data_IF_625213294383
#
_entry.id   IF_625213294383
#
_cell.length_a   1.000
_cell.length_b   1.000
_cell.length_c   1.000
_cell.angle_alpha   90.00
_cell.angle_beta   90.00
_cell.angle_gamma   90.00
#
_symmetry.space_group_name_H-M   'P 1'
#
loop_
_entity.id
_entity.type
_entity.pdbx_description
1 polymer ?
#
# COMPACT_ATOMS: atom_id res chain seq x y z
N UNK A 1 20.72 15.76 -17.11
CA UNK A 1 20.05 16.39 -15.91
C UNK A 1 20.79 17.64 -15.45
N UNK A 2 22.20 17.99 -16.06
CA UNK A 2 22.41 19.17 -16.17
C UNK A 2 21.30 20.71 -16.66
N UNK A 3 20.78 20.14 -17.94
CA UNK A 3 19.98 21.28 -18.49
C UNK A 3 18.48 21.30 -18.12
N UNK A 4 17.74 20.78 -16.72
CA UNK A 4 16.82 20.68 -16.57
C UNK A 4 15.96 21.68 -15.56
N UNK A 5 17.22 22.30 -14.98
CA UNK A 5 17.15 23.43 -14.20
C UNK A 5 16.65 24.32 -14.84
N UNK A 6 17.83 25.09 -16.27
CA UNK A 6 17.68 25.85 -17.64
C UNK A 6 16.33 25.98 -18.15
N UNK A 7 15.82 24.47 -18.34
CA UNK A 7 14.46 24.32 -19.34
C UNK A 7 13.51 24.66 -18.03
N UNK A 8 13.55 24.13 -17.43
CA UNK A 8 12.44 24.61 -16.10
C UNK A 8 12.02 26.05 -15.78
N UNK A 9 13.27 27.18 -15.94
CA UNK A 9 13.12 28.13 -16.05
C UNK A 9 12.86 28.90 -17.28
N UNK A 10 12.90 28.36 -18.40
CA UNK A 10 12.44 28.72 -20.03
C UNK A 10 10.66 28.35 -19.85
N UNK A 11 10.30 27.48 -19.07
CA UNK A 11 9.25 27.16 -19.23
C UNK A 11 8.08 27.70 -18.45
N UNK A 12 8.83 28.49 -17.16
CA UNK A 12 7.83 29.02 -15.90
C UNK A 12 8.11 30.46 -17.20
N UNK A 13 8.96 30.69 -17.52
CA UNK A 13 9.11 32.25 -17.89
C UNK A 13 8.07 32.35 -19.42
N UNK A 14 8.22 31.11 -20.00
CA UNK A 14 7.06 31.13 -21.42
C UNK A 14 6.02 31.24 -20.65
N UNK A 15 5.39 30.53 -19.44
CA UNK A 15 3.97 30.80 -19.37
C UNK A 15 3.69 32.07 -18.30
N UNK A 16 4.54 32.89 -17.95
CA UNK A 16 4.43 34.01 -16.78
C UNK A 16 4.07 34.94 -17.97
N UNK A 17 5.09 34.88 -19.25
CA UNK A 17 4.73 35.85 -20.10
C UNK A 17 3.09 35.72 -21.22
N UNK A 18 3.24 34.43 -21.56
CA UNK A 18 1.30 33.91 -22.17
C UNK A 18 0.71 34.34 -21.02
N UNK A 19 0.55 34.08 -19.40
CA UNK A 19 -0.25 34.71 -18.74
C UNK A 19 -0.26 36.32 -19.12
N UNK A 20 0.71 37.14 -18.84
CA UNK A 20 0.85 38.64 -19.24
C UNK A 20 -0.02 39.10 -20.56
N UNK A 21 0.65 38.56 -21.60
CA UNK A 21 0.10 38.60 -23.14
C UNK A 21 -1.81 38.54 -22.90
N UNK A 22 -2.15 36.84 -22.85
CA UNK A 22 -3.21 36.56 -23.12
C UNK A 22 -4.19 36.44 -22.13
N UNK A 23 -3.64 35.93 -21.21
CA UNK A 23 -5.10 36.04 -19.89
C UNK A 23 -4.94 37.46 -18.96
N UNK A 24 -3.78 37.85 -18.94
CA UNK A 24 -3.65 39.41 -18.11
C UNK A 24 -4.49 39.25 -16.80
N UNK A 25 -4.91 38.19 -16.36
CA UNK A 25 -5.76 37.75 -14.77
C UNK A 25 -7.05 37.93 -15.02
N UNK A 26 -7.49 38.34 -16.50
CA UNK A 26 -9.12 38.81 -16.50
C UNK A 26 -9.69 37.25 -16.72
N UNK A 27 -10.62 37.48 -15.70
CA UNK A 27 -11.96 36.25 -15.74
C UNK A 27 -12.69 35.78 -17.24
N UNK A 28 -12.81 36.36 -17.80
CA UNK A 28 -13.43 36.51 -18.85
C UNK A 28 -12.44 35.96 -20.17
N UNK A 29 -11.34 36.07 -19.36
CA UNK A 29 -9.62 35.12 -20.54
C UNK A 29 -9.60 33.77 -19.87
N UNK A 30 -10.46 33.26 -18.83
CA UNK A 30 -9.92 31.94 -18.32
C UNK A 30 -10.04 31.24 -19.38
N UNK A 31 -10.43 31.00 -20.26
CA UNK A 31 -10.31 29.73 -21.45
C UNK A 31 -9.13 29.82 -22.52
N UNK A 32 -8.30 31.12 -22.05
CA UNK A 32 -6.88 30.83 -22.58
C UNK A 32 -5.98 30.02 -22.20
N UNK A 33 -6.49 29.64 -20.40
CA UNK A 33 -5.79 28.97 -19.55
C UNK A 33 -6.00 27.17 -19.76
N UNK A 34 -5.08 26.98 -20.76
CA UNK A 34 -5.27 25.68 -21.16
C UNK A 34 -4.53 24.95 -20.22
N UNK A 35 -4.80 23.47 -20.03
CA UNK A 35 -3.98 22.58 -19.26
C UNK A 35 -2.76 22.49 -19.96
N UNK A 36 -2.64 22.06 -20.95
CA UNK A 36 -1.48 21.63 -21.65
C UNK A 36 -0.39 22.86 -21.34
N UNK A 37 -0.40 23.97 -21.07
CA UNK A 37 0.24 25.05 -21.25
C UNK A 37 0.60 25.14 -19.04
N UNK A 38 0.22 24.67 -18.26
CA UNK A 38 -0.28 24.88 -17.21
C UNK A 38 0.72 23.67 -17.05
N UNK A 39 0.88 22.48 -17.48
CA UNK A 39 1.77 21.35 -17.49
C UNK A 39 2.91 21.42 -17.64
N UNK A 40 2.98 22.37 -18.31
CA UNK A 40 4.88 22.79 -18.84
C UNK A 40 5.61 23.69 -17.25
N UNK A 41 5.12 23.92 -16.19
CA UNK A 41 5.29 24.27 -14.84
C UNK A 41 6.19 23.24 -14.35
N UNK A 42 5.10 22.16 -14.42
CA UNK A 42 5.25 20.60 -13.88
C UNK A 42 5.95 19.67 -14.28
N UNK A 43 6.47 19.42 -15.83
CA UNK A 43 7.43 18.91 -16.86
C UNK A 43 9.01 18.43 -15.91
N UNK A 44 9.50 19.45 -15.64
CA UNK A 44 10.76 19.24 -14.94
C UNK A 44 10.47 18.93 -13.14
N UNK A 45 9.56 19.47 -12.48
CA UNK A 45 9.63 18.96 -11.30
C UNK A 45 9.21 17.56 -11.07
N UNK A 46 8.50 17.05 -11.87
CA UNK A 46 7.53 15.65 -11.92
C UNK A 46 8.96 14.87 -12.55
N UNK A 47 9.77 15.01 -13.61
CA UNK A 47 10.58 14.66 -14.08
C UNK A 47 11.58 13.91 -13.22
N UNK A 48 11.66 14.99 -12.62
CA UNK A 48 12.66 14.82 -10.90
C UNK A 48 12.50 14.29 -10.04
N UNK A 49 11.00 13.99 -10.03
CA UNK A 49 10.58 13.37 -8.71
C UNK A 49 10.11 11.70 -9.18
N UNK A 50 10.11 11.52 -10.15
CA UNK A 50 9.31 10.00 -10.70
C UNK A 50 9.77 9.53 -12.03
N UNK A 51 10.95 10.43 -12.38
CA UNK A 51 11.40 9.91 -13.85
C UNK A 51 10.56 10.80 -15.12
N UNK A 52 10.76 10.78 -16.27
CA UNK A 52 10.21 11.16 -17.23
C UNK A 52 8.74 10.31 -17.62
N UNK A 53 7.72 11.56 -17.79
CA UNK A 53 6.21 11.36 -17.76
C UNK A 53 5.74 10.36 -18.74
N UNK A 54 7.06 10.16 -19.76
CA UNK A 54 6.69 9.13 -20.97
C UNK A 54 6.87 7.76 -20.50
N UNK A 55 7.65 7.84 -19.86
CA UNK A 55 8.39 6.01 -19.20
C UNK A 55 6.80 5.81 -18.21
N UNK A 56 6.93 6.44 -17.13
CA UNK A 56 5.87 6.30 -16.40
C UNK A 56 4.09 6.05 -16.70
N UNK A 57 3.73 6.73 -18.15
CA UNK A 57 2.86 6.28 -19.05
C UNK A 57 3.01 5.17 -19.72
N UNK A 58 4.08 4.97 -20.54
CA UNK A 58 4.20 3.97 -21.48
C UNK A 58 4.21 3.01 -20.66
N UNK A 59 5.07 2.53 -19.08
CA UNK A 59 4.56 1.80 -18.14
C UNK A 59 3.32 1.06 -18.03
N UNK A 60 2.05 1.88 -17.69
CA UNK A 60 0.85 1.43 -17.73
C UNK A 60 0.17 1.21 -18.90
N UNK A 61 0.25 1.91 -20.20
CA UNK A 61 0.21 1.60 -21.73
C UNK A 61 0.93 0.04 -21.93
N UNK A 62 2.06 0.13 -21.79
CA UNK A 62 2.99 -1.53 -22.60
C UNK A 62 2.00 -2.20 -21.64
N UNK A 63 1.99 -2.35 -20.00
CA UNK A 63 1.01 -3.30 -19.77
C UNK A 63 -0.61 -3.46 -19.94
N UNK A 64 -0.79 -2.42 -20.49
CA UNK A 64 -2.22 -2.87 -20.74
C UNK A 64 -2.40 -3.24 -22.56
N UNK A 65 -1.92 -2.37 -23.49
CA UNK A 65 -1.20 -3.36 -24.66
C UNK A 65 -0.59 -4.67 -24.67
N UNK A 66 0.22 -5.31 -23.50
CA UNK A 66 0.60 -7.04 -23.45
C UNK A 66 -0.83 -7.40 -23.05
N UNK A 67 -1.38 -7.07 -22.01
CA UNK A 67 -2.76 -7.48 -21.64
C UNK A 67 -3.65 -7.91 -22.91
N UNK A 68 -3.58 -6.49 -23.79
CA UNK A 68 -5.01 -6.66 -24.72
C UNK A 68 -4.49 -7.69 -25.84
N UNK A 69 -3.26 -7.37 -26.54
CA UNK A 69 -2.73 -8.36 -27.24
C UNK A 69 -2.52 -9.83 -27.15
N UNK A 70 -2.43 -10.50 -25.94
CA UNK A 70 -2.64 -11.54 -25.36
C UNK A 70 -4.25 -11.96 -25.75
N UNK A 71 -5.36 -11.35 -25.85
CA UNK A 71 -7.01 -11.76 -26.38
C UNK A 71 -7.15 -11.27 -28.09
N UNK A 72 -5.69 -10.69 -28.99
CA UNK A 72 -5.75 -10.87 -29.94
C UNK A 72 -6.08 -12.02 -30.87
N UNK A 73 -7.18 -12.37 -31.14
CA UNK A 73 -7.22 -13.82 -31.48
C UNK A 73 -7.39 -13.92 -33.14
N UNK A 74 -7.25 -12.55 -33.91
CA UNK A 74 -7.94 -12.58 -35.09
C UNK A 74 -6.53 -11.58 -35.88
N UNK A 75 -5.98 -12.02 -37.05
CA UNK A 75 -4.56 -11.73 -37.41
C UNK A 75 -5.24 -10.58 -38.66
N UNK A 76 -6.40 -10.81 -39.07
CA UNK A 76 -6.55 -10.18 -40.47
C UNK A 76 -6.94 -8.73 -40.13
N UNK A 77 -8.06 -8.46 -39.24
CA UNK A 77 -8.37 -6.88 -38.72
C UNK A 77 -7.63 -7.05 -37.14
N UNK A 78 -6.83 -6.58 -36.91
CA UNK A 78 -5.83 -7.07 -35.43
C UNK A 78 -6.50 -5.62 -34.62
N UNK A 79 -7.15 -4.66 -35.21
CA UNK A 79 -7.42 -3.08 -34.79
C UNK A 79 -8.82 -3.44 -34.34
N UNK A 80 -9.87 -3.99 -35.02
CA UNK A 80 -10.75 -3.74 -34.86
C UNK A 80 -11.35 -5.11 -33.90
N UNK A 81 -10.58 -6.00 -33.74
CA UNK A 81 -10.44 -6.87 -33.02
C UNK A 81 -10.18 -6.45 -31.46
N UNK A 82 -9.30 -5.80 -31.12
CA UNK A 82 -8.83 -4.98 -30.25
C UNK A 82 -9.86 -3.93 -29.84
N UNK A 83 -9.93 -3.49 -30.16
CA UNK A 83 -11.74 -2.65 -30.05
C UNK A 83 -12.39 -2.93 -29.57
N UNK A 84 -13.06 -4.25 -30.09
CA UNK A 84 -14.42 -4.95 -29.81
C UNK A 84 -14.05 -5.59 -27.96
N UNK A 85 -12.94 -6.28 -28.17
CA UNK A 85 -12.43 -7.31 -27.15
C UNK A 85 -12.65 -6.18 -25.68
N UNK A 86 -11.70 -4.77 -26.19
CA UNK A 86 -11.59 -4.01 -25.12
C UNK A 86 -13.33 -3.54 -24.51
N UNK A 87 -13.65 -2.96 -25.71
CA UNK A 87 -15.24 -2.43 -25.32
C UNK A 87 -16.16 -4.02 -24.67
N UNK A 88 -16.30 -5.09 -25.18
CA UNK A 88 -16.70 -5.96 -24.26
C UNK A 88 -16.31 -6.26 -22.70
N UNK A 89 -14.80 -6.02 -22.59
CA UNK A 89 -14.64 -5.89 -20.92
C UNK A 89 -15.39 -4.89 -20.30
N UNK A 90 -15.03 -3.54 -20.52
CA UNK A 90 -15.56 -2.57 -20.17
C UNK A 90 -17.01 -3.17 -19.70
N UNK A 91 -17.79 -3.58 -20.45
CA UNK A 91 -19.26 -3.81 -20.88
C UNK A 91 -19.34 -4.85 -19.28
N UNK A 92 -18.61 -5.65 -19.55
CA UNK A 92 -18.41 -6.65 -18.58
C UNK A 92 -18.01 -6.58 -17.22
N UNK A 93 -16.68 -5.58 -17.02
CA UNK A 93 -16.29 -4.87 -15.91
C UNK A 93 -17.71 -3.87 -15.24
N UNK A 94 -18.11 -3.23 -15.93
CA UNK A 94 -19.07 -2.31 -15.45
C UNK A 94 -20.45 -3.03 -15.10
N UNK A 95 -20.80 -4.14 -15.65
CA UNK A 95 -21.76 -4.85 -15.15
C UNK A 95 -21.70 -5.80 -13.67
N UNK A 96 -20.40 -6.50 -13.99
CA UNK A 96 -19.50 -7.02 -12.61
C UNK A 96 -19.89 -5.91 -11.42
N UNK A 97 -19.63 -4.87 -11.48
CA UNK A 97 -19.57 -3.53 -10.67
C UNK A 97 -20.56 -2.89 -10.42
N UNK A 98 -22.10 -2.79 -11.57
CA UNK A 98 -23.48 -2.77 -11.08
C UNK A 98 -23.65 -3.72 -10.33
N UNK A 99 -23.47 -5.04 -10.62
CA UNK A 99 -24.12 -6.37 -10.25
C UNK A 99 -23.29 -6.80 -9.91
N UNK A 100 -22.75 -6.96 -8.91
CA UNK A 100 -21.08 -8.13 -7.87
C UNK A 100 -22.19 -9.48 -8.00
N UNK A 101 -22.80 -9.67 -7.73
CA UNK A 101 -23.84 -11.28 -7.82
C UNK A 101 -22.86 -11.78 -9.33
N UNK A 102 -23.38 -10.90 -10.47
CA UNK A 102 -22.82 -11.61 -11.69
C UNK A 102 -20.96 -12.05 -12.06
N UNK A 103 -20.04 -11.49 -10.80
CA UNK A 103 -18.68 -11.71 -10.95
C UNK A 103 -18.64 -13.37 -10.80
N UNK A 104 -17.81 -14.04 -11.46
CA UNK A 104 -17.49 -15.29 -11.13
C UNK A 104 -17.26 -15.17 -9.88
N UNK A 105 -17.09 -16.34 -9.03
CA UNK A 105 -16.98 -16.12 -7.75
C UNK A 105 -14.91 -16.46 -7.77
N UNK A 106 -14.58 -15.07 -7.21
CA UNK A 106 -13.62 -15.17 -7.28
C UNK A 106 -12.00 -15.27 -6.76
N UNK A 107 -12.66 -16.29 -6.24
CA UNK A 107 -11.55 -16.98 -5.05
C UNK A 107 -11.53 -18.55 -5.09
N UNK A 108 -10.58 -18.92 -6.19
CA UNK A 108 -9.99 -20.43 -5.86
C UNK A 108 -8.87 -20.35 -4.63
N UNK A 109 -8.97 -20.39 -3.83
CA UNK A 109 -8.48 -20.16 -2.61
C UNK A 109 -7.13 -21.60 -2.17
N UNK A 110 -5.85 -20.98 -1.81
CA UNK A 110 -5.21 -22.25 -2.23
C UNK A 110 -5.64 -22.69 -0.85
N UNK A 111 -5.03 -24.49 -0.96
CA UNK A 111 -5.59 -25.10 -0.21
C UNK A 111 -5.06 -24.41 1.47
N UNK A 112 -5.88 -25.24 2.54
CA UNK A 112 -5.43 -24.18 4.02
C UNK A 112 -5.59 -22.82 4.38
N UNK A 113 -5.87 -22.20 3.01
CA UNK A 113 -6.11 -20.90 3.07
C UNK A 113 -7.68 -21.04 4.54
N UNK A 114 -8.04 -20.07 5.16
CA UNK A 114 -8.93 -19.60 6.33
C UNK A 114 -9.94 -18.14 6.07
N UNK A 115 -10.95 -18.40 5.72
CA UNK A 115 -11.67 -17.22 5.54
C UNK A 115 -12.72 -17.19 6.75
N UNK A 116 -12.35 -15.58 6.61
CA UNK A 116 -12.69 -15.24 8.39
C UNK A 116 -14.17 -14.18 7.99
N UNK A 117 -14.70 -14.31 7.00
CA UNK A 117 -15.62 -13.44 6.49
C UNK A 117 -15.30 -11.97 6.21
N UNK A 118 -16.34 -10.70 5.61
CA UNK A 118 -15.94 -9.65 5.09
C UNK A 118 -14.80 -9.39 4.22
N UNK A 119 -14.65 -10.64 3.01
CA UNK A 119 -13.33 -10.51 2.31
C UNK A 119 -12.14 -10.48 2.81
N UNK A 120 -12.01 -11.07 4.06
CA UNK A 120 -10.47 -10.90 4.40
C UNK A 120 -10.38 -12.68 4.81
N UNK A 121 -9.18 -12.72 3.93
CA UNK A 121 -8.60 -14.37 4.48
C UNK A 121 -7.48 -14.78 4.55
N UNK A 122 -6.48 -15.45 5.13
CA UNK A 122 -5.58 -15.65 5.73
C UNK A 122 -5.35 -16.70 5.03
N UNK A 123 -3.87 -16.45 4.21
CA UNK A 123 -3.43 -17.35 2.85
C UNK A 123 -2.37 -18.29 3.55
N UNK A 124 -1.93 -19.30 2.78
CA UNK A 124 -0.96 -20.53 3.64
C UNK A 124 0.17 -19.48 3.42
N UNK A 125 1.14 -20.37 3.97
CA UNK A 125 2.44 -19.69 4.86
C UNK A 125 2.18 -19.25 6.54
N UNK A 126 1.74 -20.39 7.65
CA UNK A 126 1.87 -20.40 8.61
C UNK A 126 2.98 -21.51 9.55
N UNK A 127 3.62 -21.14 10.87
CA UNK A 127 4.32 -21.92 11.33
C UNK A 127 3.60 -23.56 11.25
N UNK A 128 4.50 -24.44 11.36
CA UNK A 128 4.59 -25.42 11.67
C UNK A 128 3.50 -25.97 13.06
N UNK A 129 4.17 -25.21 13.90
CA UNK A 129 3.68 -25.59 15.31
C UNK A 129 3.37 -24.22 16.21
N UNK A 130 3.29 -24.17 17.40
CA UNK A 130 2.55 -22.87 18.03
C UNK A 130 4.42 -22.53 18.99
N UNK A 131 4.71 -21.36 19.29
CA UNK A 131 6.02 -21.00 19.28
C UNK A 131 5.71 -20.18 20.64
N UNK A 132 5.99 -19.82 21.67
CA UNK A 132 6.41 -18.40 22.88
C UNK A 132 6.98 -17.96 22.17
N UNK A 133 5.72 -16.42 22.28
CA UNK A 133 6.12 -15.35 21.93
C UNK A 133 7.05 -14.39 22.84
N UNK A 134 7.83 -13.30 22.50
CA UNK A 134 8.89 -12.56 23.49
C UNK A 134 7.54 -12.15 24.46
N UNK A 135 8.57 -11.51 25.45
CA UNK A 135 8.16 -10.92 26.64
C UNK A 135 7.44 -9.34 26.32
N UNK A 136 7.70 -8.45 25.28
CA UNK A 136 7.40 -7.39 24.48
C UNK A 136 5.71 -7.93 23.95
N UNK A 137 5.87 -9.20 23.02
CA UNK A 137 4.97 -9.68 22.61
C UNK A 137 3.60 -9.81 23.44
N UNK A 138 4.28 -10.86 24.58
CA UNK A 138 3.09 -10.98 25.38
C UNK A 138 2.30 -9.89 26.10
N UNK A 139 3.54 -9.30 26.97
CA UNK A 139 2.97 -7.82 27.26
C UNK A 139 1.49 -7.38 26.53
N UNK A 140 1.79 -7.52 24.91
CA UNK A 140 0.61 -6.44 24.15
C UNK A 140 -0.58 -7.38 24.29
N UNK A 141 -0.28 -9.11 24.42
CA UNK A 141 -1.66 -9.35 24.07
C UNK A 141 -2.08 -9.91 25.62
N UNK A 142 -1.76 -9.36 26.65
CA UNK A 142 -1.92 -9.93 27.54
C UNK A 142 -2.70 -8.29 27.65
N UNK A 143 -2.71 -7.25 27.28
CA UNK A 143 -3.45 -6.09 27.66
C UNK A 143 -4.79 -6.06 26.51
N UNK A 144 -4.02 -6.17 25.86
CA UNK A 144 -5.26 -6.55 24.42
C UNK A 144 -6.24 -7.61 25.23
N UNK A 145 -6.49 -8.65 25.50
CA UNK A 145 -7.04 -9.41 26.18
C UNK A 145 -8.07 -9.15 27.15
N UNK A 146 -7.04 -8.28 28.31
CA UNK A 146 -7.81 -7.27 29.36
C UNK A 146 -8.80 -6.55 29.02
N UNK A 147 -8.28 -6.19 27.80
CA UNK A 147 -9.64 -4.60 27.09
C UNK A 147 -10.45 -5.42 26.60
N UNK A 148 -10.63 -6.37 26.26
CA UNK A 148 -11.16 -7.28 25.57
C UNK A 148 -12.43 -8.28 26.82
N UNK A 149 -12.15 -7.92 28.22
CA UNK A 149 -12.54 -8.26 29.14
C UNK A 149 -11.87 -9.81 29.85
N UNK A 150 -11.00 -10.63 28.85
CA UNK A 150 -10.98 -11.85 29.34
C UNK A 150 -10.09 -12.01 30.56
N UNK A 151 -10.60 -12.65 31.45
CA UNK A 151 -10.03 -12.81 32.76
C UNK A 151 -8.72 -13.98 33.02
N UNK A 152 -7.10 -13.57 32.83
CA UNK A 152 -5.99 -14.64 32.61
C UNK A 152 -5.92 -14.87 34.18
N UNK A 153 -5.76 -15.84 34.00
CA UNK A 153 -5.81 -16.80 34.90
C UNK A 153 -4.17 -16.69 36.03
N UNK A 154 -3.18 -16.76 35.02
CA UNK A 154 -1.93 -16.19 35.26
C UNK A 154 -1.55 -14.93 34.54
N UNK A 155 -1.08 -13.91 35.30
CA UNK A 155 -1.02 -12.60 35.27
C UNK A 155 0.44 -12.72 34.58
N UNK A 156 1.47 -13.65 34.44
CA UNK A 156 2.55 -13.79 33.54
C UNK A 156 2.23 -14.51 32.48
N UNK A 157 1.49 -14.97 31.93
CA UNK A 157 0.75 -15.64 30.91
C UNK A 157 1.38 -15.49 29.31
N UNK A 158 2.14 -16.60 28.91
CA UNK A 158 2.58 -16.23 27.36
C UNK A 158 1.81 -17.36 26.86
N UNK A 159 0.86 -17.32 25.98
CA UNK A 159 0.45 -18.36 25.06
C UNK A 159 1.44 -18.64 23.89
N UNK A 160 1.58 -19.38 23.91
CA UNK A 160 2.10 -20.16 22.33
C UNK A 160 1.34 -19.97 20.91
N UNK A 161 1.67 -19.23 20.33
CA UNK A 161 0.74 -18.73 19.20
C UNK A 161 1.58 -19.35 18.13
N UNK A 162 0.51 -19.76 16.98
CA UNK A 162 0.52 -19.86 15.43
C UNK A 162 0.93 -19.28 14.47
N UNK A 163 1.53 -18.27 14.26
CA UNK A 163 1.78 -17.04 13.45
C UNK A 163 1.68 -17.78 11.96
N UNK A 164 0.98 -17.17 11.18
CA UNK A 164 0.67 -16.90 10.09
C UNK A 164 1.33 -15.63 9.16
N UNK A 165 1.51 -15.75 7.92
CA UNK A 165 2.79 -14.46 7.11
C UNK A 165 1.88 -13.32 6.46
N UNK A 166 0.25 -14.19 5.68
CA UNK A 166 -0.42 -13.13 4.51
C UNK A 166 -1.57 -13.47 4.76
N UNK A 167 -2.37 -11.94 5.11
CA UNK A 167 -3.59 -11.98 5.07
C UNK A 167 -4.10 -11.10 3.86
N UNK A 168 -4.96 -11.92 2.89
CA UNK A 168 -5.82 -10.62 1.97
C UNK A 168 -6.80 -10.27 2.63
N UNK A 169 -6.92 -8.89 1.90
CA UNK A 169 -7.37 -8.10 2.43
C UNK A 169 -8.77 -7.68 1.45
N UNK A 170 -10.23 -7.03 1.79
CA UNK A 170 -11.46 -7.14 0.64
C UNK A 170 -11.04 -6.58 -0.11
N UNK A 171 -10.11 -5.37 -0.13
CA UNK A 171 -9.94 -4.82 -1.49
C UNK A 171 -8.84 -5.33 -2.92
N UNK A 172 -8.34 -6.67 -2.29
CA UNK A 172 -8.06 -7.55 -3.08
C UNK A 172 -6.34 -7.40 -2.99
N UNK A 173 -5.53 -6.75 -1.81
CA UNK A 173 -4.22 -6.41 -1.69
C UNK A 173 -3.74 -7.86 -0.75
N UNK A 174 -2.66 -8.26 -0.90
CA UNK A 174 -2.02 -9.72 0.41
C UNK A 174 -0.97 -8.39 1.56
N UNK A 175 -1.75 -8.08 2.84
CA UNK A 175 -0.83 -7.78 3.44
C UNK A 175 -0.22 -9.39 4.03
N UNK A 176 1.02 -8.67 4.11
CA UNK A 176 2.97 -9.47 4.40
C UNK A 176 2.55 -9.52 6.00
N UNK A 177 3.77 -9.42 6.23
CA UNK A 177 4.41 -9.81 7.80
C UNK A 177 5.63 -9.43 8.01
N UNK A 178 6.62 -9.08 8.91
CA UNK A 178 7.98 -8.81 9.14
C UNK A 178 8.55 -9.93 9.05
N UNK A 179 7.96 -10.79 9.87
CA UNK A 179 8.61 -12.32 10.46
C UNK A 179 9.02 -13.09 9.22
N UNK A 180 8.22 -13.30 7.89
CA UNK A 180 8.96 -13.36 6.73
C UNK A 180 9.50 -12.51 5.56
N UNK A 181 9.19 -11.38 5.86
CA UNK A 181 9.82 -10.19 4.66
C UNK A 181 11.22 -10.38 5.32
N UNK A 182 11.26 -9.58 6.77
CA UNK A 182 12.68 -9.53 7.00
C UNK A 182 13.81 -10.64 6.97
N UNK A 183 13.53 -11.69 7.29
CA UNK A 183 14.32 -13.08 7.17
C UNK A 183 14.58 -13.28 5.97
N UNK A 184 14.08 -12.70 4.58
CA UNK A 184 14.08 -12.85 3.06
C UNK A 184 15.11 -11.84 3.08
N UNK A 185 15.11 -10.61 3.58
CA UNK A 185 15.68 -9.26 3.00
C UNK A 185 16.82 -9.05 3.74
N UNK A 186 16.88 -9.86 5.05
CA UNK A 186 18.25 -10.44 5.58
C UNK A 186 19.49 -11.35 4.89
N UNK A 187 18.33 -12.40 3.85
CA UNK A 187 19.41 -13.12 2.89
C UNK A 187 19.62 -12.47 1.75
N UNK A 188 19.64 -11.03 1.52
CA UNK A 188 19.56 -10.06 0.97
C UNK A 188 18.47 -10.25 -0.67
N UNK A 189 17.79 -10.90 -0.38
CA UNK A 189 16.75 -10.76 -1.27
C UNK A 189 15.67 -9.38 -1.15
N UNK A 190 14.88 -9.03 -2.42
CA UNK A 190 14.44 -8.44 -2.45
C UNK A 190 12.67 -8.29 -2.68
N UNK A 191 12.39 -8.85 -1.30
CA UNK A 191 10.72 -9.13 -1.29
C UNK A 191 9.99 -8.03 -1.32
N UNK A 192 8.56 -8.10 -1.98
CA UNK A 192 7.63 -7.42 -2.41
C UNK A 192 7.08 -6.32 -0.67
N UNK A 193 7.67 -5.54 -0.10
CA UNK A 193 7.42 -4.92 1.04
C UNK A 193 5.82 -4.96 0.71
N UNK A 194 5.17 -5.53 1.86
CA UNK A 194 3.68 -5.58 1.67
C UNK A 194 3.53 -5.71 3.64
N UNK A 195 4.08 -5.53 4.22
CA UNK A 195 4.17 -5.69 5.76
C UNK A 195 3.36 -3.98 6.41
N UNK A 196 3.85 -3.20 5.94
CA UNK A 196 2.98 -1.77 6.17
C UNK A 196 1.81 -1.39 6.06
N UNK A 197 0.94 -1.50 7.12
CA UNK A 197 -0.66 -1.35 7.34
C UNK A 197 -1.47 -0.10 7.76
N UNK A 198 -2.28 0.57 7.03
CA UNK A 198 -3.48 1.45 7.37
C UNK A 198 -4.22 0.31 8.33
N UNK A 199 -4.43 0.86 9.69
CA UNK A 199 -4.94 0.45 10.72
C UNK A 199 -6.70 1.49 10.95
N UNK A 200 -8.14 1.38 10.82
CA UNK A 200 -8.83 1.95 11.23
C UNK A 200 -9.04 2.13 12.66
N UNK A 201 -8.88 2.52 13.58
CA UNK A 201 -9.72 2.83 14.84
C UNK A 201 -10.94 3.52 14.59
N UNK A 202 -11.10 4.80 13.66
CA UNK A 202 -12.05 5.27 13.72
C UNK A 202 -12.13 5.85 12.30
N UNK A 203 -13.07 6.33 11.62
CA UNK A 203 -13.40 6.64 10.31
C UNK A 203 -12.33 7.82 9.40
N UNK A 204 -11.46 8.54 10.11
CA UNK A 204 -10.19 9.38 9.77
C UNK A 204 -9.29 8.87 10.23
N UNK A 205 -9.21 8.38 10.72
CA UNK A 205 -7.31 7.82 11.34
C UNK A 205 -6.32 7.49 10.65
N UNK A 206 -5.31 8.14 10.55
CA UNK A 206 -4.25 8.10 10.00
C UNK A 206 -3.39 6.78 10.63
N UNK A 207 -3.73 6.05 11.01
CA UNK A 207 -2.62 5.26 12.07
C UNK A 207 -2.01 4.47 11.14
N UNK A 208 -1.31 4.11 11.16
CA UNK A 208 0.14 3.17 10.08
C UNK A 208 0.52 2.01 10.99
N UNK A 209 0.87 1.19 11.16
CA UNK A 209 1.65 0.03 11.79
C UNK A 209 2.51 -0.88 10.42
N UNK A 210 3.76 -1.84 11.18
CA UNK A 210 4.46 -2.50 10.67
C UNK A 210 3.20 -3.89 11.33
N UNK A 211 3.20 -5.15 10.66
CA UNK A 211 2.60 -6.58 10.75
C UNK A 211 3.72 -6.88 11.02
N UNK A 212 4.36 -7.73 12.34
CA UNK A 212 4.72 -8.57 12.85
C UNK A 212 4.42 -10.10 12.66
N UNK A 213 3.32 -10.18 12.92
CA UNK A 213 2.53 -11.82 12.26
C UNK A 213 1.11 -11.28 12.20
N UNK A 214 0.31 -12.37 11.96
CA UNK A 214 -1.38 -12.81 12.26
C UNK A 214 -0.82 -13.98 12.95
N UNK A 215 -2.20 -14.02 13.85
CA UNK A 215 -2.17 -15.40 14.63
C UNK A 215 -3.99 -15.67 15.14
N UNK A 216 -4.08 -16.87 15.32
CA UNK A 216 -5.44 -17.25 15.96
C UNK A 216 -5.57 -17.27 17.65
N UNK A 217 -6.41 -17.17 17.93
CA UNK A 217 -6.42 -17.46 19.53
C UNK A 217 -8.27 -17.65 19.58
N UNK A 218 -8.50 -18.67 20.75
CA UNK A 218 -9.78 -18.93 21.32
C UNK A 218 -10.14 -17.81 22.46
N UNK A 219 -11.45 -16.72 22.00
CA UNK A 219 -12.35 -15.94 22.95
C UNK A 219 -13.04 -15.71 23.42
N UNK A 220 -13.89 -16.00 24.21
CA UNK A 220 -15.07 -16.29 25.00
C UNK A 220 -15.56 -17.29 23.97
N UNK A 221 -15.35 -18.51 23.54
CA UNK A 221 -15.25 -19.44 23.17
C UNK A 221 -15.48 -19.55 21.31
N UNK A 222 -15.26 -18.69 20.93
CA UNK A 222 -14.72 -18.24 19.25
C UNK A 222 -13.27 -17.72 19.23
N UNK A 223 -13.13 -18.47 17.81
CA UNK A 223 -11.95 -18.16 17.51
C UNK A 223 -11.47 -16.99 16.93
N UNK A 224 -10.98 -16.30 17.41
CA UNK A 224 -10.21 -15.25 16.52
C UNK A 224 -9.49 -14.85 15.75
N UNK A 225 -9.29 -13.78 14.43
CA UNK A 225 -7.77 -13.74 14.18
C UNK A 225 -7.44 -12.62 15.02
N UNK A 226 -6.05 -12.13 14.99
CA UNK A 226 -5.44 -11.11 15.49
C UNK A 226 -4.13 -11.13 14.44
N UNK A 227 -3.91 -9.87 14.40
CA UNK A 227 -2.45 -9.28 14.31
C UNK A 227 -1.60 -8.82 15.61
N UNK A 228 0.01 -8.98 15.45
CA UNK A 228 0.62 -8.66 16.40
C UNK A 228 1.59 -7.12 15.38
N UNK A 229 1.38 -5.67 15.84
CA UNK A 229 1.85 -4.90 15.23
C UNK A 229 2.73 -4.35 15.77
N UNK A 230 3.88 -3.41 14.97
CA UNK A 230 4.58 -2.02 15.62
C UNK A 230 4.15 -1.18 15.28
N UNK A 231 3.40 -0.02 15.87
CA UNK A 231 2.74 1.33 15.60
C UNK A 231 3.87 2.25 14.99
N UNK A 232 3.50 2.71 13.68
CA UNK A 232 4.73 3.73 13.67
C UNK A 232 3.63 5.37 14.41
N UNK A 233 4.22 6.51 14.79
CA UNK A 233 3.32 7.30 15.68
C UNK A 233 2.48 8.41 15.00
N UNK A 234 1.56 8.66 15.22
CA UNK A 234 0.99 9.73 14.06
C UNK A 234 1.72 10.64 13.25
N UNK A 235 1.05 10.65 12.34
CA UNK A 235 1.88 12.00 11.69
C UNK A 235 2.56 13.14 12.18
N UNK A 236 3.58 13.68 12.07
CA UNK A 236 4.05 15.03 12.54
C UNK A 236 3.30 16.32 11.84
N UNK A 237 2.84 16.80 12.89
CA UNK A 237 1.53 17.90 12.59
C UNK A 237 1.96 18.86 12.05
N UNK A 238 3.24 19.72 11.60
CA UNK A 238 3.68 20.43 11.43
C UNK A 238 4.21 20.47 10.20
N UNK A 239 4.77 19.15 9.90
CA UNK A 239 5.07 18.86 8.00
C UNK A 239 4.06 18.39 7.65
N UNK A 240 2.73 17.63 8.15
CA UNK A 240 1.26 17.79 7.88
C UNK A 240 0.55 19.11 7.36
N UNK A 241 0.94 20.20 8.32
CA UNK A 241 0.02 21.79 8.27
C UNK A 241 1.06 22.31 6.86
N UNK A 242 2.20 22.13 6.99
CA UNK A 242 3.17 23.00 6.23
C UNK A 242 2.90 22.65 4.31
N UNK A 243 2.58 21.03 4.38
CA UNK A 243 2.27 20.42 3.04
C UNK A 243 0.89 20.26 2.56
N UNK A 244 0.03 20.73 3.41
CA UNK A 244 -1.39 21.48 3.28
C UNK A 244 -1.99 20.25 3.52
N UNK A 245 -2.09 19.03 3.94
CA UNK A 245 -2.41 17.65 4.06
C UNK A 245 -2.08 16.71 3.14
N UNK A 246 -0.42 17.03 2.31
CA UNK A 246 0.03 16.15 1.37
C UNK A 246 0.54 15.00 1.58
N UNK A 247 1.67 15.83 3.00
CA UNK A 247 2.57 14.74 3.04
C UNK A 247 2.34 14.19 4.85
N UNK A 248 2.37 12.82 4.78
CA UNK A 248 2.17 12.59 6.18
C UNK A 248 3.07 11.43 6.62
N UNK A 249 4.22 12.39 7.34
CA UNK A 249 5.66 12.18 7.67
C UNK A 249 5.45 11.52 9.17
N UNK A 250 6.04 10.33 9.76
CA UNK A 250 5.76 9.15 10.49
C UNK A 250 7.17 8.36 10.99
N UNK A 251 7.32 8.30 12.45
CA UNK A 251 8.49 7.18 12.83
C UNK A 251 8.20 6.17 13.15
N UNK A 252 9.02 4.99 13.34
CA UNK A 252 8.79 3.81 13.21
C UNK A 252 9.04 3.48 14.87
N UNK A 253 8.54 3.08 15.62
CA UNK A 253 8.63 3.37 17.34
C UNK A 253 9.55 1.86 17.81
N UNK A 254 10.09 1.11 16.85
CA UNK A 254 11.09 -0.12 16.91
C UNK A 254 10.41 -1.25 17.37
N UNK A 255 11.15 -1.79 18.37
CA UNK A 255 10.93 -3.39 18.37
C UNK A 255 10.66 -3.14 20.19
N UNK A 256 10.23 -2.32 20.96
CA UNK A 256 9.95 -2.12 22.17
C UNK A 256 8.12 -1.89 21.99
N UNK A 257 7.99 -1.00 20.71
CA UNK A 257 6.19 -1.21 20.82
C UNK A 257 5.65 -2.52 19.98
N UNK A 258 4.73 -2.78 20.98
CA UNK A 258 3.97 -3.93 20.41
C UNK A 258 2.13 -3.96 20.42
N UNK A 259 1.50 -4.09 19.63
CA UNK A 259 -0.03 -4.10 20.06
C UNK A 259 -0.71 -5.37 18.98
N UNK A 260 -1.93 -5.27 19.80
CA UNK A 260 -2.80 -6.18 19.21
C UNK A 260 -3.96 -6.04 18.77
N UNK A 261 -4.48 -6.19 17.32
CA UNK A 261 -5.77 -5.81 17.26
C UNK A 261 -6.18 -7.20 16.45
N UNK A 262 -8.06 -6.51 15.92
CA UNK A 262 -8.24 -7.50 15.12
C UNK A 262 -7.85 -7.29 13.80
N UNK A 263 -7.90 -8.41 13.00
CA UNK A 263 -7.53 -8.44 11.71
C UNK A 263 -8.06 -7.50 10.89
N UNK A 264 -9.49 -7.57 11.06
CA UNK A 264 -10.47 -6.74 10.26
C UNK A 264 -10.78 -4.86 10.90
N UNK A 265 -9.94 -4.46 11.41
CA UNK A 265 -9.66 -3.42 11.71
C UNK A 265 -8.38 -2.77 10.65
N UNK A 266 -7.78 -3.85 9.85
CA UNK A 266 -6.75 -3.81 8.89
C UNK A 266 -7.37 -3.27 7.43
N UNK A 267 -7.01 -1.69 6.92
CA UNK A 267 -7.96 -1.41 5.77
C UNK A 267 -6.90 -1.45 4.48
N UNK A 268 -6.13 -1.06 4.82
CA UNK A 268 -4.87 -1.73 3.33
C UNK A 268 -3.86 -1.85 3.65
N UNK A 269 -3.08 -2.02 2.40
CA UNK A 269 -1.64 -2.30 2.67
C UNK A 269 -0.76 -0.78 2.00
N UNK A 270 0.26 -0.06 2.65
CA UNK A 270 0.72 0.84 2.44
C UNK A 270 1.96 0.90 1.94
N UNK A 271 2.91 1.54 1.68
CA UNK A 271 4.43 1.88 1.31
C UNK A 271 4.75 3.14 2.42
N UNK A 272 6.06 2.70 3.76
CA UNK A 272 6.49 3.75 4.49
C UNK A 272 7.93 3.82 3.27
N UNK A 273 7.93 5.41 3.16
CA UNK A 273 9.22 4.99 2.28
C UNK A 273 10.40 6.38 2.96
N UNK A 274 11.35 6.06 3.26
CA UNK A 274 12.21 6.94 4.16
C UNK A 274 12.36 8.22 3.34
N UNK A 275 11.50 9.42 4.54
CA UNK A 275 11.84 10.40 4.63
C UNK A 275 13.49 10.70 4.27
N UNK A 276 13.78 11.66 2.99
CA UNK A 276 14.99 12.09 3.40
C UNK A 276 15.49 13.43 4.14
N UNK A 277 16.53 13.59 4.95
CA UNK A 277 16.26 14.63 5.81
C UNK A 277 16.82 15.91 4.59
N UNK A 278 16.36 16.93 5.10
CA UNK A 278 16.85 18.20 4.30
C UNK A 278 18.38 18.83 4.64
N UNK A 279 19.09 19.45 4.26
CA UNK A 279 20.48 20.14 4.05
C UNK A 279 20.86 20.82 5.63
N UNK A 280 19.69 20.96 6.18
CA UNK A 280 19.60 21.53 7.76
C UNK A 280 19.45 20.83 8.45
N UNK A 281 18.46 20.02 8.65
CA UNK A 281 18.76 18.32 9.55
C UNK A 281 20.19 17.96 9.78
N UNK A 282 20.60 17.42 8.44
CA UNK A 282 21.77 16.82 8.05
C UNK A 282 23.03 17.48 8.47
N UNK A 283 23.34 18.88 8.75
CA UNK A 283 24.06 19.41 9.79
C UNK A 283 24.33 19.01 11.17
N UNK A 284 23.04 18.93 12.03
CA UNK A 284 22.85 18.71 13.39
C UNK A 284 23.57 16.99 13.86
N UNK A 285 24.33 17.17 15.06
CA UNK A 285 25.42 16.09 15.40
C UNK A 285 24.63 15.03 15.58
N UNK A 286 23.26 14.74 15.73
CA UNK A 286 22.90 13.93 15.98
C UNK A 286 21.72 13.24 15.03
N UNK A 287 21.64 14.05 13.87
CA UNK A 287 20.68 13.93 12.39
C UNK A 287 20.49 12.37 12.14
N UNK A 288 21.50 11.71 12.06
CA UNK A 288 21.57 10.32 11.97
C UNK A 288 20.64 8.84 12.55
N UNK A 289 20.05 9.74 13.88
CA UNK A 289 19.68 8.98 14.89
C UNK A 289 18.34 9.46 14.95
N UNK A 290 18.20 11.00 15.03
CA UNK A 290 16.84 11.72 14.92
C UNK A 290 16.14 11.00 13.61
N UNK A 291 16.82 10.87 12.39
CA UNK A 291 15.86 10.85 11.81
C UNK A 291 15.97 9.47 10.45
N UNK A 292 16.56 8.78 11.09
CA UNK A 292 16.98 7.29 10.28
C UNK A 292 15.58 6.86 10.34
N UNK A 293 14.41 6.73 11.13
CA UNK A 293 13.25 5.72 11.44
C UNK A 293 12.33 7.01 11.01
N UNK A 294 12.25 7.79 9.76
CA UNK A 294 11.09 8.77 9.87
C UNK A 294 10.88 8.21 8.46
N UNK A 295 9.30 8.36 8.10
CA UNK A 295 9.35 7.99 7.11
C UNK A 295 7.92 8.61 6.47
N UNK A 296 7.48 9.02 5.11
CA UNK A 296 6.63 9.20 4.71
C UNK A 296 5.29 8.08 4.01
N UNK A 297 4.25 8.71 4.31
CA UNK A 297 3.29 7.53 3.87
C UNK A 297 2.69 7.69 2.08
N UNK A 298 2.84 6.41 1.22
CA UNK A 298 2.68 6.15 0.48
C UNK A 298 1.46 5.14 -0.08
N UNK A 299 0.14 5.56 -0.05
CA UNK A 299 -1.16 4.78 -0.53
C UNK A 299 -1.04 4.07 -2.05
N UNK A 300 -1.42 2.66 -2.43
CA UNK A 300 -1.32 2.42 -3.76
C UNK A 300 -2.61 3.72 -4.87
N UNK A 301 -2.54 4.39 -5.43
CA UNK A 301 -2.92 5.17 -6.56
C UNK A 301 -3.99 4.09 -7.63
N UNK A 302 -5.38 4.23 -7.17
CA UNK A 302 -6.35 4.03 -8.04
C UNK A 302 -6.66 2.89 -7.71
N UNK A 303 -6.57 2.04 -6.02
CA UNK A 303 -6.60 0.89 -5.63
C UNK A 303 -8.26 0.76 -5.81
N UNK A 304 -8.92 1.71 -5.53
CA UNK A 304 -10.58 1.98 -6.22
C UNK A 304 -11.25 1.21 -7.24
N UNK A 305 -10.28 1.78 -8.52
CA UNK A 305 -10.15 1.84 -9.77
C UNK A 305 -10.23 0.15 -10.28
N UNK A 306 -8.55 -0.04 -9.20
CA UNK A 306 -8.38 -1.61 -9.66
C UNK A 306 -9.41 -2.47 -8.93
N UNK A 307 -9.45 -2.07 -8.00
CA UNK A 307 -10.84 -2.82 -7.36
C UNK A 307 -11.84 -3.30 -8.01
N UNK A 308 -12.59 -2.54 -8.79
CA UNK A 308 -13.98 -1.91 -9.51
C UNK A 308 -13.29 -2.81 -10.95
N UNK A 309 -12.05 -2.69 -11.27
CA UNK A 309 -12.00 -3.51 -12.38
C UNK A 309 -11.64 -4.98 -11.99
N UNK A 310 -12.03 -5.62 -10.90
CA UNK A 310 -12.04 -7.11 -10.24
C UNK A 310 -10.42 -7.34 -10.61
N UNK A 311 -9.39 -6.81 -10.49
CA UNK A 311 -7.83 -6.91 -10.30
C UNK A 311 -7.41 -7.44 -8.92
N UNK A 312 -7.58 -8.60 -8.70
CA UNK A 312 -6.70 -9.00 -7.41
C UNK A 312 -5.75 -9.32 -7.41
N UNK A 313 -4.51 -9.29 -6.46
CA UNK A 313 -3.11 -9.33 -6.20
C UNK A 313 -2.54 -11.04 -6.26
N UNK A 314 -2.17 -11.77 -7.70
CA UNK A 314 -2.01 -12.74 -8.01
C UNK A 314 -1.59 -13.61 -6.48
N UNK A 315 -2.15 -14.28 -5.85
CA UNK A 315 -1.57 -15.01 -5.19
C UNK A 315 -0.27 -16.02 -5.07
N UNK A 316 -0.23 -16.59 -6.31
CA UNK A 316 0.49 -17.44 -7.14
C UNK A 316 2.22 -17.11 -8.00
N UNK A 317 1.77 -15.40 -7.96
CA UNK A 317 3.08 -15.01 -8.87
C UNK A 317 3.66 -14.53 -7.88
N UNK A 318 4.35 -14.97 -6.97
CA UNK A 318 5.36 -14.82 -5.52
C UNK A 318 5.20 -16.21 -5.11
N UNK A 319 5.54 -17.46 -5.76
CA UNK A 319 6.77 -18.54 -5.71
C UNK A 319 8.29 -17.53 -5.08
N UNK A 320 7.31 -17.48 -3.66
CA UNK A 320 8.99 -16.86 -2.91
C UNK A 320 10.07 -17.88 -2.13
N UNK A 321 9.89 -18.79 -3.46
CA UNK A 321 10.96 -20.05 -3.12
C UNK A 321 11.38 -20.65 -2.02
N UNK A 322 10.54 -20.53 -1.08
CA UNK A 322 9.80 -21.11 0.13
C UNK A 322 8.76 -21.89 -0.01
N UNK A 323 8.28 -22.42 -1.11
CA UNK A 323 7.29 -23.64 -0.70
C UNK A 323 8.20 -25.27 -1.59
N UNK A 324 9.03 -25.02 -1.40
CA UNK A 324 9.83 -26.10 -1.61
C UNK A 324 11.18 -26.32 0.21
N UNK A 325 9.47 -27.05 0.76
CA UNK A 325 10.20 -27.97 2.06
C UNK A 325 8.71 -28.59 2.22
N UNK A 326 7.82 -29.42 1.32
CA UNK A 326 7.49 -30.37 2.15
C UNK A 326 8.09 -31.98 2.29
#
# INVERSE_FOLDING_TARGET
RTDLPAAHRSFVLYIEEYERLYYQRRRERLHFVRPSLHSLAHIVPEASRIGPGALHSQWTLENFIGNITREIKQHVTPYANVSERALRRCQVNALKAMIPSLAEPDDIFPQYAEILGDGYVLLPARDSIQRVIPSVEAAALRDFLRNEGVTLRDPDWSAPVRRWARLRLPNGQVARCAWKECALEARRRKPRRARMVKVSTTLRDNTFAEVQYFFRLKIHDHVETMAMLAYFTPPDPDIYEFSRGTLLACSHLGETSRAVIFVKQIVSVVAMVPLPMTSEEATTSDADTLYRDRFFVVEKPGLDVANIAGRVEDITADVDGLDIVG
#
